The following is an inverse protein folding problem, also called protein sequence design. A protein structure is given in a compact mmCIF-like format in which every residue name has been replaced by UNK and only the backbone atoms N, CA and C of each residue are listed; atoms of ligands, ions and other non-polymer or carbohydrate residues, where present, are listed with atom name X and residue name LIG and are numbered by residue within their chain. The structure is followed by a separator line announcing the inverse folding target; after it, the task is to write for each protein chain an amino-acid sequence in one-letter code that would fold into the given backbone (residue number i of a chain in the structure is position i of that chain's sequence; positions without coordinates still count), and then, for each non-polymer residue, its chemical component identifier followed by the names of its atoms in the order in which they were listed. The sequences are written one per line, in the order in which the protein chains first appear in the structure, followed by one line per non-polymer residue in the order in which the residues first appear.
data_IF_178774527740
#
_entry.id   IF_178774527740
#
_cell.length_a   1.000
_cell.length_b   1.000
_cell.length_c   1.000
_cell.angle_alpha   90.00
_cell.angle_beta   90.00
_cell.angle_gamma   90.00
#
_symmetry.space_group_name_H-M   'P 1'
#
loop_
_entity.id
_entity.type
_entity.pdbx_description
1 polymer ?
#
# COMPACT_ATOMS: atom_id res chain seq x y z
N UNK A 1 -8.45 -12.18 -8.14
CA UNK A 1 -9.93 -12.87 -7.43
C UNK A 1 -9.49 -12.53 -5.91
N UNK A 2 -10.69 -11.87 -4.91
CA UNK A 2 -10.46 -11.64 -3.50
C UNK A 2 -11.54 -12.57 -2.94
N UNK A 3 -10.78 -13.61 -2.14
CA UNK A 3 -11.18 -14.35 -1.58
C UNK A 3 -11.54 -13.81 0.17
N UNK A 4 -12.91 -13.63 0.64
CA UNK A 4 -13.26 -13.13 1.66
C UNK A 4 -13.74 -14.75 3.15
N UNK A 5 -12.99 -15.19 3.76
CA UNK A 5 -13.37 -16.23 4.82
C UNK A 5 -13.87 -16.48 6.06
N UNK A 6 -14.25 -14.94 6.41
CA UNK A 6 -14.67 -14.79 7.74
C UNK A 6 -15.71 -15.37 8.40
N UNK A 7 -16.96 -15.80 7.47
CA UNK A 7 -18.25 -16.37 7.71
C UNK A 7 -18.13 -17.19 7.63
N UNK A 8 -17.12 -18.29 6.52
CA UNK A 8 -17.29 -19.71 6.25
C UNK A 8 -16.06 -20.65 6.86
N UNK A 9 -15.40 -19.82 7.64
CA UNK A 9 -14.38 -20.13 8.08
C UNK A 9 -14.80 -20.77 9.75
N UNK A 10 -14.72 -22.40 9.98
CA UNK A 10 -15.28 -22.73 11.50
C UNK A 10 -14.20 -22.72 12.62
N UNK A 11 -12.72 -22.46 12.24
CA UNK A 11 -11.75 -23.09 13.27
C UNK A 11 -10.60 -23.52 13.04
N UNK A 12 -9.39 -23.22 13.34
CA UNK A 12 -8.03 -23.37 13.10
C UNK A 12 -6.97 -23.07 13.81
N UNK A 13 -5.74 -22.91 13.48
CA UNK A 13 -4.27 -22.06 13.90
C UNK A 13 -3.74 -21.84 12.55
N UNK A 14 -3.23 -20.51 12.75
CA UNK A 14 -2.03 -20.65 11.91
C UNK A 14 -0.84 -20.48 12.92
N UNK A 15 0.26 -20.25 12.40
CA UNK A 15 1.90 -20.61 13.10
C UNK A 15 2.87 -19.67 12.54
N UNK A 16 3.61 -18.82 13.19
CA UNK A 16 4.63 -18.31 12.97
C UNK A 16 5.68 -18.24 14.12
N UNK A 17 5.71 -19.30 14.48
CA UNK A 17 6.68 -19.57 15.31
C UNK A 17 8.14 -19.75 14.79
N UNK A 18 7.99 -20.00 13.97
CA UNK A 18 9.66 -19.93 12.70
C UNK A 18 9.86 -18.67 12.04
N UNK A 19 10.55 -18.13 11.99
CA UNK A 19 10.87 -16.77 11.39
C UNK A 19 10.77 -16.89 10.04
N UNK A 20 10.19 -16.31 9.06
CA UNK A 20 10.08 -15.95 7.74
C UNK A 20 9.14 -17.07 6.92
N UNK A 21 8.22 -18.12 8.00
CA UNK A 21 6.82 -19.02 7.97
C UNK A 21 5.78 -18.59 8.39
N UNK A 22 4.76 -18.88 7.50
CA UNK A 22 3.29 -18.99 8.32
C UNK A 22 3.15 -20.41 8.10
N UNK A 23 2.81 -21.29 8.78
CA UNK A 23 2.16 -22.85 8.73
C UNK A 23 1.00 -23.33 9.69
N UNK A 24 0.20 -23.61 8.66
CA UNK A 24 -1.24 -24.11 9.91
C UNK A 24 -2.17 -24.85 9.02
N UNK A 25 -3.40 -25.05 9.41
CA UNK A 25 -4.30 -25.90 9.33
C UNK A 25 -6.01 -25.38 9.52
N UNK A 26 -6.96 -24.94 8.84
CA UNK A 26 -8.29 -24.22 9.67
C UNK A 26 -9.03 -25.22 8.44
N UNK A 27 -10.78 -25.17 8.80
CA UNK A 27 -11.73 -26.00 8.09
C UNK A 27 -12.82 -24.60 7.67
N UNK A 28 -13.00 -25.08 6.42
CA UNK A 28 -14.21 -24.21 6.39
C UNK A 28 -15.73 -25.34 5.85
N UNK A 29 -16.66 -24.68 5.86
CA UNK A 29 -18.16 -24.65 6.24
C UNK A 29 -18.20 -25.49 4.87
N UNK A 30 -19.19 -26.65 4.70
CA UNK A 30 -19.15 -27.54 3.12
C UNK A 30 -18.11 -28.19 3.19
N UNK A 31 -16.55 -28.02 3.39
CA UNK A 31 -15.24 -28.74 3.03
C UNK A 31 -15.08 -29.91 4.23
N UNK A 32 -14.93 -31.06 3.17
CA UNK A 32 -14.37 -32.02 4.33
C UNK A 32 -13.20 -32.24 4.84
N UNK A 33 -12.36 -31.47 4.19
CA UNK A 33 -10.96 -31.96 4.26
C UNK A 33 -10.65 -30.30 4.82
N UNK A 34 -9.33 -30.47 5.77
CA UNK A 34 -8.93 -28.68 6.09
C UNK A 34 -8.34 -28.22 4.95
N UNK A 35 -8.05 -27.10 5.29
CA UNK A 35 -7.08 -26.08 4.21
C UNK A 35 -5.86 -25.87 4.82
N UNK A 36 -5.06 -26.44 4.05
CA UNK A 36 -3.36 -26.48 4.96
C UNK A 36 -2.52 -25.09 4.41
N UNK A 37 -2.12 -24.75 5.13
CA UNK A 37 -1.81 -23.42 4.85
C UNK A 37 0.13 -23.44 4.72
N UNK A 38 1.02 -22.54 4.19
CA UNK A 38 2.46 -22.51 4.12
C UNK A 38 2.60 -21.76 3.06
N UNK A 39 3.14 -20.63 3.70
CA UNK A 39 3.14 -19.08 3.55
C UNK A 39 4.98 -18.68 3.92
N UNK A 40 5.22 -17.77 2.64
CA UNK A 40 6.58 -16.88 2.79
C UNK A 40 6.37 -15.76 3.82
N UNK A 41 6.74 -15.31 4.73
CA UNK A 41 6.69 -14.40 5.72
C UNK A 41 6.42 -14.43 7.02
N UNK A 42 5.90 -13.41 7.71
CA UNK A 42 5.40 -13.16 8.75
C UNK A 42 4.20 -12.61 9.35
N UNK A 43 3.85 -12.33 10.75
CA UNK A 43 3.08 -11.70 11.48
C UNK A 43 3.51 -10.76 11.79
N UNK A 44 3.01 -9.39 12.26
CA UNK A 44 3.26 -8.16 12.54
C UNK A 44 3.66 -8.57 13.93
N UNK A 45 3.91 -7.16 14.78
CA UNK A 45 4.80 -7.50 15.95
C UNK A 45 4.15 -8.03 16.94
N UNK A 46 2.77 -7.83 17.03
CA UNK A 46 1.58 -7.94 18.25
C UNK A 46 1.19 -9.41 17.99
N UNK A 47 1.66 -10.29 17.61
CA UNK A 47 1.79 -12.12 17.20
C UNK A 47 2.85 -12.23 16.55
N UNK A 48 3.50 -11.60 16.52
CA UNK A 48 5.20 -12.33 16.05
C UNK A 48 5.67 -13.29 16.41
N UNK A 49 5.92 -14.39 16.34
CA UNK A 49 6.47 -15.87 17.20
C UNK A 49 5.54 -16.85 17.69
N UNK A 50 3.95 -16.37 17.28
CA UNK A 50 2.81 -16.75 18.32
C UNK A 50 2.49 -18.03 17.36
N UNK A 51 1.52 -18.90 17.86
CA UNK A 51 0.52 -19.40 17.10
C UNK A 51 -0.74 -19.48 17.76
N UNK A 52 -1.34 -18.53 16.61
CA UNK A 52 -3.21 -17.94 16.67
C UNK A 52 -3.80 -19.20 16.63
N UNK A 53 -4.74 -19.53 17.21
CA UNK A 53 -6.06 -20.21 17.13
C UNK A 53 -7.19 -19.37 17.09
N UNK A 54 -8.01 -20.00 16.13
CA UNK A 54 -9.22 -19.03 15.91
C UNK A 54 -10.53 -20.02 16.07
N UNK A 55 -11.80 -19.90 16.52
CA UNK A 55 -12.96 -20.00 16.49
C UNK A 55 -13.95 -19.21 15.90
N UNK A 56 -14.80 -20.34 15.06
CA UNK A 56 -16.03 -19.33 14.59
C UNK A 56 -17.30 -19.77 15.09
N UNK A 57 -17.96 -18.55 16.23
CA UNK A 57 -19.25 -19.30 17.16
C UNK A 57 -20.11 -19.04 15.78
N UNK A 58 -20.22 -18.50 15.10
CA UNK A 58 -21.76 -18.57 14.11
C UNK A 58 -21.24 -18.10 12.13
N UNK A 59 -20.59 -19.63 12.22
CA UNK A 59 -20.43 -20.10 10.59
C UNK A 59 -21.39 -20.14 9.48
N UNK A 60 -21.32 -19.50 8.81
CA UNK A 60 -22.05 -19.78 7.39
C UNK A 60 -21.33 -19.95 6.03
N UNK A 61 -22.16 -20.55 5.68
CA UNK A 61 -21.53 -20.90 3.97
C UNK A 61 -21.63 -19.61 2.76
N UNK A 62 -20.22 -19.61 2.23
CA UNK A 62 -20.65 -18.66 1.48
C UNK A 62 -20.03 -19.84 0.50
N UNK A 63 -20.70 -20.39 -0.43
CA UNK A 63 -20.27 -21.89 -1.53
C UNK A 63 -19.24 -20.85 -2.52
N UNK A 64 -19.51 -19.81 -3.09
CA UNK A 64 -18.58 -19.12 -3.76
C UNK A 64 -16.93 -18.50 -4.03
N UNK A 65 -16.55 -18.45 -2.27
CA UNK A 65 -15.18 -18.91 -1.84
C UNK A 65 -15.18 -19.67 -1.51
N UNK A 66 -15.81 -20.85 -0.68
CA UNK A 66 -15.44 -22.14 -0.29
C UNK A 66 -15.04 -23.09 -1.41
N UNK A 67 -15.62 -23.21 -2.78
CA UNK A 67 -15.50 -23.47 -3.43
C UNK A 67 -14.11 -22.99 -4.58
N UNK A 68 -14.07 -21.77 -4.51
CA UNK A 68 -12.66 -20.99 -4.68
C UNK A 68 -11.41 -21.21 -4.08
N UNK A 69 -11.20 -21.69 -3.11
CA UNK A 69 -10.22 -22.27 -2.32
C UNK A 69 -9.22 -23.45 -2.31
N UNK A 70 -8.53 -23.91 -2.83
CA UNK A 70 -7.61 -25.21 -2.64
C UNK A 70 -7.10 -25.48 -1.67
N UNK A 71 -7.20 -27.03 -1.50
CA UNK A 71 -6.90 -27.17 -0.08
C UNK A 71 -5.39 -27.35 0.65
N UNK A 72 -4.64 -26.70 -0.28
CA UNK A 72 -3.27 -26.47 -0.17
C UNK A 72 -2.89 -24.83 -0.47
N UNK A 73 -2.62 -24.08 0.32
CA UNK A 73 -2.66 -22.45 -0.03
C UNK A 73 -1.00 -22.71 0.13
N UNK A 74 -0.69 -22.08 -0.66
CA UNK A 74 0.70 -21.73 -1.21
C UNK A 74 0.97 -20.12 -1.57
N UNK A 75 2.53 -19.80 -0.64
CA UNK A 75 2.36 -18.14 -1.42
C UNK A 75 2.90 -17.32 -0.45
N UNK A 76 2.67 -16.04 -0.22
CA UNK A 76 3.04 -14.99 0.70
C UNK A 76 2.46 -14.35 1.52
N UNK A 77 3.03 -14.32 2.45
CA UNK A 77 2.02 -13.20 3.66
C UNK A 77 1.92 -12.13 2.84
N UNK A 78 0.30 -11.31 3.49
CA UNK A 78 0.16 -9.84 3.28
C UNK A 78 0.26 -9.81 4.41
N UNK A 79 -0.84 -8.52 4.96
CA UNK A 79 -0.66 -7.91 6.69
C UNK A 79 -1.24 -9.19 7.43
N UNK A 80 -0.61 -9.70 8.50
CA UNK A 80 -1.58 -10.48 9.14
C UNK A 80 -1.10 -10.05 10.47
N UNK A 81 -2.19 -10.06 12.07
CA UNK A 81 -2.00 -9.08 13.05
C UNK A 81 -3.69 -9.29 13.49
N UNK A 82 -3.60 -9.42 14.79
CA UNK A 82 -4.88 -9.41 16.19
C UNK A 82 -5.25 -8.34 16.84
N UNK A 83 -4.29 -7.21 16.53
CA UNK A 83 -4.44 -5.72 17.34
C UNK A 83 -4.99 -4.65 16.69
N UNK A 84 -5.92 -4.28 15.30
CA UNK A 84 -6.48 -3.66 14.27
C UNK A 84 -7.21 -3.49 15.76
N UNK A 85 -7.52 -2.20 15.71
CA UNK A 85 -8.74 -1.64 16.63
C UNK A 85 -9.67 -0.59 15.51
N UNK A 86 -10.96 -0.93 15.22
CA UNK A 86 -11.83 -0.68 14.50
C UNK A 86 -13.35 -0.15 15.20
N UNK A 87 -13.56 0.60 14.96
CA UNK A 87 -14.70 1.14 15.60
C UNK A 87 -16.09 0.86 14.90
N UNK A 88 -15.83 0.71 13.30
CA UNK A 88 -16.38 0.16 12.36
C UNK A 88 -16.10 -0.78 11.54
N UNK A 89 -16.38 -1.78 10.92
CA UNK A 89 -15.88 -3.08 10.13
C UNK A 89 -15.81 -2.23 8.88
N UNK A 90 -14.56 -2.13 8.52
CA UNK A 90 -14.14 -1.53 7.23
C UNK A 90 -15.39 -2.56 5.67
N UNK A 91 -15.86 -1.15 5.31
CA UNK A 91 -17.52 -1.23 4.34
C UNK A 91 -17.42 -2.94 3.23
N UNK A 92 -18.08 -4.05 3.78
CA UNK A 92 -17.65 -4.95 2.33
C UNK A 92 -18.61 -4.26 1.66
N UNK A 93 -18.17 -4.33 0.36
CA UNK A 93 -19.07 -3.53 -1.04
C UNK A 93 -20.50 -4.35 -0.85
N UNK A 94 -21.42 -3.03 -0.86
CA UNK A 94 -22.94 -3.29 -0.93
C UNK A 94 -23.21 -4.65 -1.53
N UNK A 95 -24.48 -5.19 -0.94
CA UNK A 95 -24.96 -6.26 -1.22
C UNK A 95 -25.27 -7.54 -0.66
N UNK A 96 -24.88 -7.55 0.10
CA UNK A 96 -24.99 -8.99 0.92
C UNK A 96 -25.09 -8.78 2.51
N UNK A 97 -26.40 -8.87 3.62
CA UNK A 97 -26.61 -8.61 4.54
C UNK A 97 -25.92 -9.80 5.45
N UNK A 98 -24.38 -9.15 5.92
CA UNK A 98 -24.70 -10.30 6.61
C UNK A 98 -24.97 -10.30 8.48
N UNK A 99 -24.47 -11.87 8.45
CA UNK A 99 -25.63 -11.22 10.05
C UNK A 99 -25.04 -11.50 10.96
N UNK A 100 -24.19 -10.59 10.84
CA UNK A 100 -22.98 -10.32 11.77
C UNK A 100 -23.42 -8.89 12.67
N UNK A 101 -23.77 -8.65 14.23
CA UNK A 101 -24.11 -7.32 14.20
C UNK A 101 -22.86 -6.24 14.13
N UNK A 102 -23.47 -4.98 14.22
CA UNK A 102 -21.98 -4.00 14.55
C UNK A 102 -21.35 -4.10 15.85
N UNK A 103 -20.04 -4.06 15.48
CA UNK A 103 -19.62 -4.12 17.02
C UNK A 103 -19.54 -3.55 17.44
N UNK A 104 -19.93 -3.95 19.59
CA UNK A 104 -20.42 -2.62 20.22
C UNK A 104 -18.83 -1.93 20.71
N UNK A 105 -18.88 -0.45 20.32
CA UNK A 105 -17.92 -0.03 20.09
C UNK A 105 -16.77 -0.49 19.67
N UNK A 106 -15.19 0.01 19.93
CA UNK A 106 -14.13 -0.63 20.01
C UNK A 106 -13.47 -1.48 19.94
N UNK A 107 -13.48 -3.00 18.95
CA UNK A 107 -13.07 -4.37 19.31
C UNK A 107 -11.73 -4.59 18.48
N UNK A 108 -10.92 -5.64 18.68
CA UNK A 108 -9.85 -5.80 18.13
C UNK A 108 -10.25 -6.69 17.31
N UNK A 109 -9.70 -6.52 15.89
CA UNK A 109 -9.87 -7.14 14.68
C UNK A 109 -8.59 -8.15 14.27
N UNK A 110 -8.98 -9.33 14.06
CA UNK A 110 -8.08 -10.29 13.63
C UNK A 110 -8.46 -10.12 11.84
N UNK A 111 -7.05 -9.68 11.72
CA UNK A 111 -7.02 -9.64 10.19
C UNK A 111 -6.02 -10.06 9.38
N UNK A 112 -6.16 -11.18 9.24
CA UNK A 112 -5.15 -12.14 7.88
C UNK A 112 -5.63 -11.80 6.59
N UNK A 113 -4.41 -11.45 5.93
CA UNK A 113 -4.31 -11.08 4.42
C UNK A 113 -3.24 -12.33 3.99
N UNK A 114 -3.16 -13.49 2.66
CA UNK A 114 -2.06 -13.83 1.85
C UNK A 114 -2.58 -13.71 0.47
N UNK A 115 -1.27 -13.68 -0.46
CA UNK A 115 -1.59 -13.74 -1.82
C UNK A 115 -1.49 -15.34 -2.31
N UNK A 116 -1.77 -16.41 -2.60
CA UNK A 116 -1.80 -17.58 -3.35
C UNK A 116 -1.23 -17.69 -4.83
N UNK A 117 -0.56 -18.84 -4.45
CA UNK A 117 0.01 -19.26 -6.13
C UNK A 117 -1.54 -19.09 -7.61
N UNK A 118 -2.69 -19.23 -6.68
CA UNK A 118 -3.79 -18.97 -7.96
C UNK A 118 -3.82 -18.01 -8.10
N UNK A 119 -2.99 -17.03 -7.97
CA UNK A 119 -3.46 -15.46 -8.32
C UNK A 119 -4.33 -15.11 -7.36
N UNK A 120 -4.78 -14.88 -6.07
CA UNK A 120 -6.26 -14.82 -5.53
C UNK A 120 -5.31 -14.30 -4.34
N UNK A 121 -5.81 -13.20 -3.90
CA UNK A 121 -5.91 -12.34 -2.48
C UNK A 121 -7.20 -12.96 -1.61
N UNK A 122 -6.64 -13.58 -0.55
CA UNK A 122 -7.05 -14.41 0.60
C UNK A 122 -7.67 -13.08 1.84
N UNK A 123 -8.90 -13.46 2.35
CA UNK A 123 -8.37 -12.33 3.60
C UNK A 123 -8.95 -12.75 4.66
N UNK A 124 -8.98 -13.08 5.58
CA UNK A 124 -9.69 -13.31 6.82
C UNK A 124 -9.87 -12.32 7.90
N UNK A 125 -10.81 -11.18 8.02
CA UNK A 125 -11.15 -10.28 8.66
C UNK A 125 -12.24 -10.11 9.64
N UNK A 126 -12.02 -10.88 10.90
CA UNK A 126 -13.49 -10.86 11.76
C UNK A 126 -13.15 -9.97 13.17
N UNK A 127 -14.18 -9.47 14.04
CA UNK A 127 -13.70 -9.26 15.43
C UNK A 127 -14.60 -10.33 16.26
N UNK A 128 -15.20 -10.76 16.01
CA UNK A 128 -16.28 -12.13 16.42
C UNK A 128 -15.31 -13.21 16.50
N UNK A 129 -14.65 -13.81 16.17
CA UNK A 129 -14.14 -14.89 15.77
C UNK A 129 -13.43 -14.73 17.35
N UNK A 130 -13.16 -16.32 18.21
CA UNK A 130 -12.78 -16.21 19.32
C UNK A 130 -11.42 -17.03 19.22
N UNK A 131 -10.09 -15.96 19.65
CA UNK A 131 -9.00 -16.10 19.11
C UNK A 131 -8.29 -16.17 20.43
N UNK A 132 -7.33 -17.55 20.65
CA UNK A 132 -6.12 -17.83 21.70
C UNK A 132 -5.01 -17.69 21.23
N UNK A 133 -4.07 -16.77 21.37
CA UNK A 133 -2.57 -16.75 21.00
C UNK A 133 -1.66 -17.09 22.03
N UNK A 134 -0.63 -18.12 21.66
CA UNK A 134 0.62 -19.07 22.37
C UNK A 134 1.31 -17.44 22.82
N UNK A 135 2.43 -18.19 23.62
CA UNK A 135 3.63 -17.06 23.68
C UNK A 135 4.43 -17.15 23.16
N UNK A 136 5.12 -16.00 22.41
CA UNK A 136 6.16 -15.83 21.34
C UNK A 136 6.91 -16.84 21.63
N UNK A 137 7.54 -17.18 20.30
CA UNK A 137 8.99 -18.20 19.79
C UNK A 137 10.21 -17.22 19.99
N UNK A 138 9.72 -16.08 19.42
CA UNK A 138 10.41 -15.07 18.73
C UNK A 138 10.04 -13.51 18.54
N UNK A 139 10.37 -12.78 18.46
CA UNK A 139 9.68 -11.32 18.73
C UNK A 139 10.39 -10.67 17.24
N UNK A 140 9.28 -9.41 16.60
CA UNK A 140 9.86 -8.82 15.47
C UNK A 140 9.73 -7.50 16.60
N UNK A 141 11.50 -6.80 15.55
CA UNK A 141 11.56 -5.74 16.36
C UNK A 141 10.90 -4.83 15.13
N UNK A 142 10.23 -2.96 15.64
CA UNK A 142 9.84 -2.54 15.15
C UNK A 142 10.01 -1.78 13.49
N UNK A 143 11.52 -1.83 13.59
CA UNK A 143 11.99 -1.71 12.05
C UNK A 143 11.84 -2.86 11.19
N UNK A 144 11.58 -4.11 11.92
CA UNK A 144 11.57 -5.24 10.84
C UNK A 144 10.23 -5.46 10.33
N UNK A 145 9.28 -4.69 11.23
CA UNK A 145 7.74 -4.60 11.12
C UNK A 145 7.68 -3.68 10.02
N UNK A 146 8.07 -2.44 10.25
CA UNK A 146 7.94 -1.23 8.91
C UNK A 146 8.85 -2.05 7.87
N UNK A 147 9.89 -2.80 7.35
CA UNK A 147 10.18 -3.01 6.27
C UNK A 147 9.19 -4.37 5.99
N UNK A 148 8.19 -5.23 6.89
CA UNK A 148 7.78 -5.84 5.84
C UNK A 148 6.39 -5.67 5.82
N UNK A 149 5.78 -4.54 6.46
CA UNK A 149 4.87 -3.44 5.98
C UNK A 149 5.05 -2.48 4.83
N UNK A 150 6.43 -2.43 4.62
CA UNK A 150 6.83 -2.10 3.02
C UNK A 150 6.70 -3.10 2.12
N UNK A 151 7.03 -4.07 2.01
CA UNK A 151 6.76 -5.76 1.33
C UNK A 151 5.30 -5.74 0.81
N UNK A 152 4.49 -5.75 2.37
CA UNK A 152 2.94 -6.24 1.85
C UNK A 152 2.75 -5.26 1.25
N UNK A 153 2.66 -4.26 1.10
CA UNK A 153 2.20 -3.11 0.55
C UNK A 153 2.49 -3.24 -0.83
N UNK A 154 4.26 -3.28 -1.37
CA UNK A 154 4.65 -3.91 -3.01
C UNK A 154 3.68 -5.17 -3.00
N UNK A 155 3.37 -5.92 -2.01
CA UNK A 155 2.63 -7.53 -3.15
C UNK A 155 1.82 -7.47 -3.05
N UNK A 156 0.75 -6.50 -2.38
CA UNK A 156 -0.62 -5.89 -2.69
C UNK A 156 -0.97 -4.77 -3.64
N UNK A 157 0.38 -4.14 -4.30
CA UNK A 157 0.33 -3.69 -5.09
C UNK A 157 0.46 -4.43 -6.28
N UNK A 158 1.25 -4.93 -6.71
CA UNK A 158 1.24 -5.65 -7.52
C UNK A 158 0.22 -6.76 -7.67
N UNK A 159 -0.48 -7.11 -6.29
CA UNK A 159 -1.78 -8.36 -7.23
C UNK A 159 -2.60 -6.86 -8.21
N UNK A 160 -3.10 -6.28 -7.33
CA UNK A 160 -4.29 -5.13 -7.67
C UNK A 160 -3.82 -4.44 -9.12
N UNK A 161 -2.28 -4.59 -9.80
CA UNK A 161 -1.60 -3.81 -10.91
C UNK A 161 -1.59 -4.63 -12.14
N UNK A 162 -1.11 -5.90 -11.28
CA UNK A 162 -0.85 -7.37 -12.15
C UNK A 162 -1.95 -7.88 -12.82
N UNK A 163 -3.31 -7.86 -12.37
CA UNK A 163 -4.58 -7.99 -13.18
C UNK A 163 -4.81 -7.46 -14.26
N UNK A 164 -3.87 -6.43 -14.43
CA UNK A 164 -3.90 -5.78 -16.24
C UNK A 164 -3.09 -6.30 -16.99
N UNK A 165 -1.98 -7.46 -17.07
CA UNK A 165 -1.65 -7.72 -17.99
C UNK A 165 -1.31 -9.07 -17.85
N UNK A 166 -2.04 -10.15 -18.67
CA UNK A 166 -2.00 -11.61 -18.98
C UNK A 166 -0.88 -11.55 -20.13
N UNK A 167 0.18 -11.46 -19.61
CA UNK A 167 1.65 -12.44 -20.37
C UNK A 167 3.03 -11.96 -19.68
N UNK A 168 3.15 -12.09 -17.82
CA UNK A 168 4.30 -12.50 -17.25
C UNK A 168 4.24 -13.96 -16.90
N UNK A 169 5.47 -14.29 -17.00
CA UNK A 169 5.82 -15.91 -16.27
C UNK A 169 6.06 -16.51 -14.95
N UNK A 170 5.25 -16.99 -14.69
CA UNK A 170 5.04 -16.93 -13.10
C UNK A 170 6.12 -17.49 -12.01
N UNK A 171 7.60 -16.76 -12.86
CA UNK A 171 8.73 -16.68 -12.46
C UNK A 171 9.79 -15.67 -11.41
N UNK A 172 8.45 -14.57 -11.64
CA UNK A 172 8.80 -13.35 -11.61
C UNK A 172 8.03 -12.30 -10.52
N UNK A 173 8.17 -13.30 -9.15
CA UNK A 173 7.61 -12.31 -8.08
C UNK A 173 8.81 -11.39 -7.41
N UNK A 174 8.52 -10.04 -7.43
CA UNK A 174 9.79 -9.45 -7.10
C UNK A 174 10.18 -9.31 -5.51
N UNK A 175 11.42 -10.41 -5.02
CA UNK A 175 11.56 -10.22 -4.23
C UNK A 175 12.78 -8.41 -3.89
N UNK A 176 12.48 -8.58 -2.78
CA UNK A 176 12.76 -6.82 -2.50
C UNK A 176 13.96 -7.16 -2.95
N UNK A 177 14.58 -5.59 -2.91
CA UNK A 177 15.85 -5.54 -3.04
C UNK A 177 16.36 -5.26 -2.45
N UNK A 178 17.47 -6.38 -2.05
CA UNK A 178 18.44 -6.32 -1.41
C UNK A 178 18.63 -7.95 -0.77
N UNK A 179 17.79 -9.16 -0.83
CA UNK A 179 18.11 -10.33 -0.77
C UNK A 179 18.07 -11.15 -2.21
N UNK A 180 19.41 -11.71 -2.55
CA UNK A 180 20.02 -12.49 -3.92
C UNK A 180 19.37 -13.93 -3.21
N UNK A 181 19.35 -14.69 -4.09
CA UNK A 181 19.21 -15.90 -3.79
C UNK A 181 20.26 -16.88 -3.80
N UNK A 182 20.73 -17.28 -2.78
CA UNK A 182 22.31 -17.86 -3.53
C UNK A 182 22.05 -19.21 -3.73
N UNK A 183 21.21 -19.66 -4.53
CA UNK A 183 21.34 -20.84 -4.98
C UNK A 183 20.61 -20.79 -7.05
N UNK A 184 20.71 -19.71 -7.05
CA UNK A 184 20.57 -19.32 -8.71
C UNK A 184 21.68 -19.38 -9.60
N UNK A 185 21.90 -20.32 -10.58
CA UNK A 185 22.93 -20.13 -11.51
C UNK A 185 22.79 -19.13 -12.05
N UNK A 186 24.08 -18.41 -11.81
CA UNK A 186 24.01 -17.02 -12.98
C UNK A 186 24.65 -17.77 -14.52
N UNK A 187 23.68 -17.17 -14.99
CA UNK A 187 23.51 -17.38 -16.54
C UNK A 187 25.22 -17.56 -17.33
N UNK A 188 25.72 -18.15 -17.97
CA UNK A 188 27.15 -17.98 -18.64
C UNK A 188 27.52 -17.27 -19.78
N UNK A 189 27.16 -15.77 -20.13
CA UNK A 189 27.26 -14.97 -21.53
C UNK A 189 27.24 -13.35 -20.85
N UNK A 190 28.13 -12.90 -20.42
CA UNK A 190 28.49 -11.81 -20.51
C UNK A 190 30.37 -11.66 -20.26
N UNK A 191 30.53 -11.41 -21.76
CA UNK A 191 31.93 -11.05 -22.13
C UNK A 191 32.69 -9.74 -21.27
N UNK A 192 33.46 -9.82 -20.70
CA UNK A 192 33.82 -8.28 -19.61
C UNK A 192 35.07 -7.51 -19.63
N UNK A 193 35.12 -7.59 -22.00
CA UNK A 193 36.02 -6.79 -22.66
C UNK A 193 35.46 -5.88 -23.57
N UNK A 194 34.20 -5.36 -23.25
CA UNK A 194 33.37 -4.17 -24.18
C UNK A 194 34.35 -2.53 -23.70
N UNK A 195 35.04 -1.81 -24.36
CA UNK A 195 35.19 -0.30 -24.24
C UNK A 195 34.48 0.47 -24.36
N UNK A 196 34.31 1.58 -23.45
CA UNK A 196 33.24 2.68 -23.13
C UNK A 196 33.62 3.57 -24.65
N UNK A 197 32.42 3.39 -25.38
CA UNK A 197 32.26 4.60 -27.05
C UNK A 197 31.69 5.75 -26.26
N UNK A 198 32.07 6.94 -26.47
CA UNK A 198 31.87 8.84 -26.61
C UNK A 198 30.71 9.25 -25.85
N UNK A 199 31.25 9.69 -25.04
CA UNK A 199 31.00 11.13 -24.83
C UNK A 199 31.59 12.30 -25.49
N UNK A 200 30.47 13.24 -25.66
CA UNK A 200 30.43 14.52 -26.27
C UNK A 200 29.38 15.25 -26.19
N UNK A 201 28.36 15.98 -25.95
CA UNK A 201 28.55 17.54 -25.01
C UNK A 201 27.73 18.16 -25.34
N UNK A 202 27.10 19.11 -23.75
CA UNK A 202 26.29 20.31 -23.78
C UNK A 202 25.64 20.20 -22.77
N UNK A 203 25.60 21.62 -22.37
CA UNK A 203 24.72 21.81 -20.98
C UNK A 203 23.45 22.17 -21.43
N UNK A 204 22.36 22.22 -20.78
CA UNK A 204 21.01 22.72 -20.76
C UNK A 204 20.85 23.50 -19.59
N UNK A 205 20.96 24.87 -20.27
CA UNK A 205 20.21 25.73 -19.23
C UNK A 205 19.44 25.69 -18.26
N UNK A 206 18.65 26.57 -17.54
CA UNK A 206 17.79 25.83 -16.49
C UNK A 206 16.41 26.69 -17.03
N UNK A 207 15.79 26.01 -17.88
CA UNK A 207 14.63 26.74 -18.60
C UNK A 207 13.90 27.63 -17.24
N UNK A 208 13.32 28.67 -17.64
CA UNK A 208 12.61 30.15 -17.22
C UNK A 208 10.58 29.01 -16.98
N UNK A 209 10.77 29.61 -15.59
CA UNK A 209 8.96 29.04 -15.18
C UNK A 209 7.88 29.62 -16.68
N UNK A 210 7.21 28.94 -17.23
CA UNK A 210 6.32 28.60 -18.35
C UNK A 210 5.17 29.55 -17.92
N UNK A 211 5.32 30.67 -17.94
CA UNK A 211 3.62 31.42 -17.81
C UNK A 211 2.19 30.21 -17.59
N UNK A 212 1.52 30.23 -16.64
CA UNK A 212 0.59 29.24 -16.88
C UNK A 212 -0.34 29.83 -17.90
N UNK A 213 -1.53 28.94 -18.76
CA UNK A 213 -2.14 29.77 -19.77
C UNK A 213 -3.17 29.87 -18.57
N UNK A 214 -3.46 31.37 -19.06
CA UNK A 214 -5.10 31.45 -18.24
C UNK A 214 -6.42 31.09 -18.76
N UNK A 215 -6.77 29.47 -18.55
CA UNK A 215 -7.76 29.09 -19.22
C UNK A 215 -8.13 28.91 -17.78
N UNK A 216 -9.96 29.67 -17.15
CA UNK A 216 -11.06 29.32 -16.62
C UNK A 216 -11.25 27.61 -16.59
N UNK A 217 -10.82 26.75 -17.30
CA UNK A 217 -11.73 25.71 -17.07
C UNK A 217 -11.09 24.81 -16.58
N UNK A 218 -11.92 23.84 -15.56
CA UNK A 218 -11.26 23.26 -14.25
C UNK A 218 -10.59 22.28 -14.88
N UNK A 219 -11.38 21.65 -16.18
CA UNK A 219 -10.86 20.46 -16.44
C UNK A 219 -8.84 20.32 -16.73
N UNK A 220 -8.58 21.60 -17.65
CA UNK A 220 -7.52 21.84 -17.50
C UNK A 220 -6.71 22.57 -16.44
N UNK A 221 -7.05 22.75 -15.33
CA UNK A 221 -6.85 23.22 -14.02
C UNK A 221 -6.20 21.38 -13.30
N UNK A 222 -7.49 20.86 -13.47
CA UNK A 222 -7.35 19.55 -12.87
C UNK A 222 -6.06 18.38 -13.07
N UNK A 223 -5.97 18.96 -14.77
CA UNK A 223 -5.07 18.29 -15.64
C UNK A 223 -3.26 18.98 -14.70
N UNK A 224 -3.36 20.06 -14.84
CA UNK A 224 -2.15 20.52 -14.56
C UNK A 224 -2.37 20.31 -12.96
N UNK A 225 -3.06 20.31 -11.82
CA UNK A 225 -2.86 19.46 -10.55
C UNK A 225 -2.22 18.39 -10.57
N UNK A 226 -2.88 17.30 -11.32
CA UNK A 226 -2.68 16.43 -11.84
C UNK A 226 -0.88 15.60 -12.13
N UNK A 227 -0.49 16.66 -12.94
CA UNK A 227 1.10 16.99 -13.78
C UNK A 227 1.80 17.34 -12.53
N UNK A 228 1.73 18.81 -11.64
CA UNK A 228 2.56 18.54 -10.22
C UNK A 228 2.02 17.43 -9.85
N UNK A 229 1.13 16.94 -9.29
CA UNK A 229 1.32 15.57 -8.05
C UNK A 229 1.87 14.40 -8.29
N UNK A 230 2.31 14.32 -10.16
CA UNK A 230 3.08 12.79 -10.70
C UNK A 230 4.46 13.44 -10.41
N UNK A 231 4.96 15.18 -10.68
CA UNK A 231 6.21 15.29 -10.62
C UNK A 231 6.68 15.75 -9.06
N UNK A 232 5.73 15.61 -8.32
CA UNK A 232 5.80 15.67 -6.33
C UNK A 232 6.58 14.31 -6.26
N UNK A 233 5.32 13.20 -6.62
CA UNK A 233 5.71 11.59 -6.63
C UNK A 233 7.65 11.34 -7.08
N UNK A 234 7.45 11.67 -8.32
CA UNK A 234 8.61 11.50 -8.88
C UNK A 234 9.91 12.42 -7.78
N UNK A 235 9.90 13.33 -7.63
CA UNK A 235 10.79 13.72 -6.61
C UNK A 235 11.31 13.19 -5.33
N UNK A 236 10.17 12.22 -4.64
CA UNK A 236 10.34 11.60 -3.69
C UNK A 236 10.60 9.90 -3.70
N UNK A 237 10.62 9.47 -4.98
CA UNK A 237 11.33 7.88 -5.33
C UNK A 237 12.49 7.71 -5.44
N UNK A 238 13.77 9.28 -5.60
CA UNK A 238 15.18 8.92 -6.15
C UNK A 238 15.98 9.79 -5.12
N UNK A 239 15.24 9.47 -3.68
CA UNK A 239 16.54 10.08 -2.69
C UNK A 239 17.04 8.76 -1.52
N UNK A 240 17.84 8.12 -1.22
CA UNK A 240 18.15 7.51 -0.11
C UNK A 240 18.63 7.84 0.68
N UNK A 241 19.09 9.01 0.59
CA UNK A 241 20.27 10.37 1.72
C UNK A 241 19.54 10.75 2.88
N UNK A 242 18.36 11.20 2.76
CA UNK A 242 17.63 11.45 4.07
C UNK A 242 17.43 10.41 5.33
N UNK A 243 18.54 10.40 5.63
CA UNK A 243 19.12 10.06 7.07
C UNK A 243 18.53 10.36 8.26
N UNK A 244 18.13 12.09 8.07
CA UNK A 244 17.91 13.00 9.51
C UNK A 244 17.23 12.69 10.01
N UNK A 245 15.93 12.38 9.68
CA UNK A 245 14.42 12.87 10.22
C UNK A 245 13.41 11.95 9.50
N UNK A 246 13.29 10.65 10.57
CA UNK A 246 12.16 9.54 9.68
C UNK A 246 10.65 9.94 10.06
N UNK A 247 10.42 11.20 10.70
CA UNK A 247 8.98 11.76 10.91
C UNK A 247 9.07 12.59 9.46
N UNK A 248 9.82 13.46 9.06
CA UNK A 248 9.80 14.40 7.47
C UNK A 248 9.70 13.30 6.56
N UNK A 249 9.86 12.46 6.75
CA UNK A 249 9.86 11.24 5.36
C UNK A 249 8.77 10.42 5.23
N UNK A 250 8.08 10.08 7.08
CA UNK A 250 6.91 9.22 6.85
C UNK A 250 5.82 10.31 6.40
N UNK A 251 5.83 11.68 6.32
CA UNK A 251 4.85 13.24 6.21
C UNK A 251 5.09 12.91 5.51
N UNK A 252 6.43 13.33 3.69
CA UNK A 252 6.16 13.64 2.42
C UNK A 252 5.68 12.07 2.38
N UNK A 253 5.99 10.73 2.58
CA UNK A 253 5.85 9.68 1.55
C UNK A 253 3.81 9.55 2.08
N UNK A 254 3.40 10.10 3.23
CA UNK A 254 1.69 10.24 3.14
C UNK A 254 1.08 11.19 2.52
N UNK A 255 2.10 12.06 2.18
CA UNK A 255 1.34 12.89 1.28
C UNK A 255 1.92 12.50 -0.15
N UNK A 256 2.49 11.98 -0.18
CA UNK A 256 2.82 11.11 -2.01
C UNK A 256 1.70 10.39 -1.90
N UNK A 257 1.45 9.25 -1.18
CA UNK A 257 -0.38 8.62 -1.11
C UNK A 257 -1.26 9.33 -1.71
N UNK A 258 -1.44 10.45 -0.38
CA UNK A 258 -2.58 11.31 -0.57
C UNK A 258 -2.64 11.94 -1.98
N UNK A 259 -1.01 12.41 -3.30
CA UNK A 259 -1.24 12.59 -3.72
C UNK A 259 -1.46 11.58 -5.25
N UNK A 260 -1.35 10.48 -4.96
CA UNK A 260 -1.74 9.28 -5.96
C UNK A 260 -3.34 9.42 -5.82
N UNK A 261 -3.35 9.36 -4.87
CA UNK A 261 -5.16 9.04 -4.98
C UNK A 261 -5.71 10.47 -5.39
N UNK A 262 -5.12 11.73 -5.43
CA UNK A 262 -5.97 13.21 -5.59
C UNK A 262 -5.63 12.98 -7.48
N UNK A 263 -4.45 12.08 -7.55
CA UNK A 263 -4.10 12.05 -9.42
C UNK A 263 -5.25 11.10 -9.90
N UNK A 264 -5.87 10.26 -9.34
CA UNK A 264 -6.67 9.42 -9.98
C UNK A 264 -8.23 9.70 -9.64
N UNK A 265 -8.43 10.70 -8.74
CA UNK A 265 -9.97 11.38 -9.01
C UNK A 265 -10.15 12.57 -9.95
N UNK A 266 -8.64 13.56 -9.89
CA UNK A 266 -8.63 14.82 -11.06
C UNK A 266 -8.71 13.90 -12.42
N UNK A 267 -8.03 12.43 -12.77
CA UNK A 267 -8.12 12.03 -13.95
C UNK A 267 -9.38 11.49 -14.26
N UNK A 268 -10.66 11.31 -13.20
CA UNK A 268 -12.04 10.43 -13.70
C UNK A 268 -12.77 12.38 -13.75
N UNK A 269 -12.24 13.29 -12.92
CA UNK A 269 -12.79 14.71 -13.16
C UNK A 269 -13.14 15.07 -14.70
N UNK A 270 -12.40 14.81 -15.86
CA UNK A 270 -12.30 15.09 -17.15
C UNK A 270 -13.81 14.03 -17.42
N UNK A 271 -13.86 13.47 -17.42
CA UNK A 271 -14.78 12.41 -17.78
C UNK A 271 -16.40 12.54 -17.08
N UNK A 272 -16.51 13.47 -15.52
CA UNK A 272 -17.03 13.14 -15.02
C UNK A 272 -18.31 14.13 -15.21
N UNK A 273 -19.60 14.11 -15.25
CA UNK A 273 -20.47 14.77 -14.27
C UNK A 273 -21.15 16.19 -13.27
N UNK A 274 -21.13 16.93 -13.48
CA UNK A 274 -21.09 18.34 -12.67
C UNK A 274 -21.56 17.62 -10.76
N UNK A 275 -22.91 16.61 -10.62
CA UNK A 275 -23.00 15.79 -9.34
C UNK A 275 -22.36 15.39 -8.64
N UNK A 276 -20.93 14.84 -9.62
CA UNK A 276 -19.65 14.29 -8.83
C UNK A 276 -18.80 15.55 -8.35
N UNK A 277 -19.02 16.29 -8.73
CA UNK A 277 -17.51 17.42 -8.61
C UNK A 277 -17.67 17.79 -6.90
N UNK A 278 -18.85 17.46 -6.49
CA UNK A 278 -18.72 17.43 -4.87
C UNK A 278 -17.91 16.62 -3.91
N UNK A 279 -17.57 15.34 -4.09
CA UNK A 279 -16.67 14.62 -4.70
C UNK A 279 -15.28 15.12 -4.47
N UNK A 280 -15.15 15.37 -5.29
CA UNK A 280 -13.49 16.20 -5.92
C UNK A 280 -13.62 17.73 -4.78
N UNK A 281 -13.84 17.88 -4.51
CA UNK A 281 -14.38 19.50 -3.51
C UNK A 281 -13.99 18.99 -2.13
N UNK A 282 -14.49 18.05 -1.56
CA UNK A 282 -14.42 16.90 -0.56
C UNK A 282 -13.04 16.91 0.09
N UNK A 283 -12.55 15.84 -1.56
CA UNK A 283 -11.03 15.52 -1.34
C UNK A 283 -10.32 16.42 -1.53
N UNK A 284 -10.31 17.27 -2.60
CA UNK A 284 -9.27 18.76 -2.02
C UNK A 284 -9.55 19.50 -0.60
N UNK A 285 -10.32 19.52 -0.14
CA UNK A 285 -10.31 20.29 0.86
C UNK A 285 -10.02 19.43 2.51
N UNK A 286 -10.27 18.30 2.18
CA UNK A 286 -9.77 17.10 3.51
C UNK A 286 -8.05 16.65 3.15
N UNK A 287 -7.49 17.49 2.19
CA UNK A 287 -6.16 17.17 1.31
C UNK A 287 -5.19 18.65 1.74
N UNK A 288 -5.82 19.58 1.26
CA UNK A 288 -5.00 20.65 1.82
C UNK A 288 -4.55 20.80 3.42
N UNK A 289 -4.98 20.89 4.25
CA UNK A 289 -4.07 20.67 5.68
C UNK A 289 -2.87 19.86 5.33
N UNK A 290 -2.79 18.76 4.85
CA UNK A 290 -1.76 17.79 4.72
C UNK A 290 -0.18 18.04 3.70
N UNK A 291 -0.88 18.66 2.85
CA UNK A 291 -0.21 19.36 1.97
C UNK A 291 0.68 20.69 2.77
N UNK A 292 0.06 21.55 3.27
CA UNK A 292 0.52 22.63 4.05
C UNK A 292 1.33 22.22 5.32
N UNK A 293 0.75 21.51 6.15
CA UNK A 293 1.71 20.10 6.63
C UNK A 293 3.21 20.28 6.83
N UNK A 294 3.23 19.10 5.41
CA UNK A 294 4.24 19.31 4.65
C UNK A 294 4.87 20.22 4.11
N UNK A 295 4.44 21.25 3.82
CA UNK A 295 5.02 22.74 3.19
C UNK A 295 5.69 22.98 4.29
N UNK A 296 5.55 23.34 5.63
CA UNK A 296 5.76 23.81 6.50
C UNK A 296 7.48 23.25 6.94
N UNK A 297 7.25 21.66 7.61
CA UNK A 297 8.09 20.89 7.86
C UNK A 297 9.42 20.48 6.78
N UNK A 298 9.18 21.18 5.91
CA UNK A 298 10.04 20.75 4.75
C UNK A 298 11.03 22.31 4.62
N UNK A 299 9.96 23.64 4.77
CA UNK A 299 10.80 24.76 5.25
C UNK A 299 11.46 24.78 6.13
N UNK A 300 10.86 24.37 7.57
CA UNK A 300 11.37 24.19 9.23
C UNK A 300 12.83 23.70 8.21
N UNK A 301 12.46 22.15 7.38
CA UNK A 301 14.20 21.62 7.18
C UNK A 301 15.28 22.55 6.15
N UNK A 302 14.84 23.27 5.43
CA UNK A 302 15.95 24.47 4.85
C UNK A 302 16.48 25.20 5.40
N UNK A 303 15.27 25.95 6.33
CA UNK A 303 16.23 26.80 7.51
C UNK A 303 17.12 26.42 8.52
N UNK A 304 17.28 25.01 8.97
CA UNK A 304 17.64 24.23 9.98
C UNK A 304 19.17 23.52 9.34
N UNK A 305 19.15 23.56 7.71
CA UNK A 305 20.30 22.66 7.20
C UNK A 305 20.43 23.31 6.51
N UNK A 306 21.73 24.67 6.67
CA UNK A 306 22.82 25.27 5.34
C UNK A 306 23.65 25.19 4.86
N UNK A 307 23.98 23.51 5.62
CA UNK A 307 25.06 23.39 4.21
C UNK A 307 24.25 21.66 4.02
N UNK A 308 24.51 21.20 2.88
CA UNK A 308 24.92 19.73 2.75
C UNK A 308 24.13 19.57 1.24
N UNK A 309 24.80 18.49 0.74
CA UNK A 309 23.87 18.01 -0.76
C UNK A 309 22.29 17.82 -0.93
N UNK A 310 21.58 18.10 -0.18
CA UNK A 310 20.25 17.63 0.13
C UNK A 310 19.47 19.19 0.06
N UNK A 311 20.17 20.41 -0.40
CA UNK A 311 19.66 21.40 -0.07
C UNK A 311 18.54 21.62 -1.76
N UNK A 312 19.63 21.58 -2.80
CA UNK A 312 18.42 21.72 -3.90
C UNK A 312 17.59 20.65 -3.87
N UNK A 313 17.37 19.46 -3.86
CA UNK A 313 16.18 18.27 -3.30
C UNK A 313 15.56 19.00 -2.74
N UNK A 314 15.68 19.33 -1.24
CA UNK A 314 14.68 20.05 -0.25
C UNK A 314 14.20 21.06 -0.98
N UNK A 315 14.69 21.90 -1.68
CA UNK A 315 13.99 23.17 -2.61
C UNK A 315 13.16 22.77 -3.88
N UNK A 316 13.66 21.60 -4.50
CA UNK A 316 12.48 20.85 -5.65
C UNK A 316 11.72 20.69 -4.58
N UNK A 317 11.08 19.83 -3.45
CA UNK A 317 9.99 19.30 -3.37
C UNK A 317 9.17 20.46 -2.30
N UNK A 318 9.92 21.87 -1.95
CA UNK A 318 9.41 22.67 -0.91
C UNK A 318 8.57 23.47 -2.05
N UNK A 319 8.89 23.79 -3.54
CA UNK A 319 8.78 24.21 -4.89
C UNK A 319 7.73 23.45 -5.41
N UNK A 320 7.69 22.59 -5.48
CA UNK A 320 6.72 20.94 -5.80
C UNK A 320 5.60 21.21 -4.73
N UNK A 321 5.70 21.57 -3.42
CA UNK A 321 4.25 21.57 -2.35
C UNK A 321 3.58 22.89 -2.66
N UNK A 322 4.26 23.88 -2.37
CA UNK A 322 3.90 25.35 -2.84
C UNK A 322 2.71 25.33 -4.27
N UNK A 323 3.35 24.88 -5.14
CA UNK A 323 2.65 24.95 -6.37
C UNK A 323 1.35 24.00 -6.02
N UNK A 324 1.47 22.62 -5.52
CA UNK A 324 0.30 22.35 -4.97
C UNK A 324 -0.89 22.59 -4.83
N UNK A 325 -0.54 22.96 -3.51
CA UNK A 325 -1.18 24.03 -2.60
C UNK A 325 -1.38 25.09 -3.40
N UNK A 326 -0.76 25.95 -3.89
CA UNK A 326 -1.81 26.83 -4.84
C UNK A 326 -2.75 26.70 -5.69
N UNK A 327 -2.07 25.80 -6.33
CA UNK A 327 -3.32 24.74 -7.76
C UNK A 327 -4.05 24.22 -7.38
N UNK A 328 -4.26 23.54 -5.91
CA UNK A 328 -5.43 23.11 -5.21
C UNK A 328 -6.49 24.37 -4.61
N UNK A 329 -6.02 25.50 -4.32
CA UNK A 329 -6.87 26.24 -4.09
C UNK A 329 -7.30 27.11 -5.64
N UNK A 330 -7.07 27.19 -6.33
CA UNK A 330 -7.16 27.89 -7.49
C UNK A 330 -8.80 27.11 -7.83
N UNK A 331 -7.98 25.86 -7.76
CA UNK A 331 -8.97 24.66 -8.47
C UNK A 331 -10.45 24.72 -7.17
N UNK A 332 -10.37 24.66 -6.17
CA UNK A 332 -11.37 24.57 -4.81
C UNK A 332 -11.79 26.23 -5.35
N UNK A 333 -11.53 27.25 -5.50
CA UNK A 333 -11.75 28.43 -5.86
C UNK A 333 -12.75 28.56 -7.34
N UNK A 334 -12.46 27.77 -8.09
CA UNK A 334 -13.47 27.61 -9.28
C UNK A 334 -14.28 26.59 -9.78
N UNK A 335 -14.61 25.47 -8.25
CA UNK A 335 -15.31 24.46 -8.17
C UNK A 335 -16.73 24.99 -7.60
N UNK A 336 -16.19 26.19 -6.43
CA UNK A 336 -17.56 26.57 -5.44
C UNK A 336 -18.06 27.50 -6.07
N UNK A 337 -17.42 28.33 -7.58
CA UNK A 337 -18.49 29.42 -7.96
C UNK A 337 -19.60 28.18 -9.16
#
# INVERSE_FOLDING_TARGET
MIVCLESSVLGGYLSNEVPGLVTGMFHLTGQKQPVRIELVGNFLQDIAGCRVEFHNPLPEMNEAHVEAMSALQTGYTGVMTASYRVANIPRRRAGKATSLPVPPGLKNLLFFEWFNQDGQRVLIQSWHLQVRVSAPRWQLTKDEENALLRQNRARRKHFLLGERGKDQDPGDAPHGAGFDDSFRPTDPASDPFQPPSGMKKGPQVPAMPEKAPKSNDPATRSAALAKELRRFQNLLVFNDEIRTRPAVLRLLSTVADLGAHLVHVLRQFSEAVRPEWKFLITDLEQSLPLFAAALNATDKLVQQNPAGADIEWLAGVQASLLNIELRMRELLGLLRD
#
